data_IF_352718511883
#
_entry.id   IF_352718511883
#
_cell.length_a   1.000
_cell.length_b   1.000
_cell.length_c   1.000
_cell.angle_alpha   90.00
_cell.angle_beta   90.00
_cell.angle_gamma   90.00
#
_symmetry.space_group_name_H-M   'P 1'
#
loop_
_entity.id
_entity.type
_entity.pdbx_description
1 polymer ?
#
# COMPACT_ATOMS: atom_id res chain seq x y z
N UNK A 1 -29.37 6.86 27.63
CA UNK A 1 -27.88 8.03 27.65
C UNK A 1 -26.90 6.86 27.73
N UNK A 2 -26.83 5.85 27.44
CA UNK A 2 -25.39 4.67 27.06
C UNK A 2 -25.89 4.49 26.13
N UNK A 3 -26.45 4.28 25.62
CA UNK A 3 -26.47 3.34 24.10
C UNK A 3 -25.62 4.34 22.56
N UNK A 4 -26.10 5.50 22.99
CA UNK A 4 -25.78 6.47 22.00
C UNK A 4 -24.25 6.73 21.77
N UNK A 5 -23.27 6.70 22.78
CA UNK A 5 -22.30 6.70 22.87
C UNK A 5 -21.15 5.72 22.27
N UNK A 6 -22.02 4.30 22.20
CA UNK A 6 -21.21 3.33 21.64
C UNK A 6 -21.89 3.14 20.20
N UNK A 7 -22.06 4.08 19.48
CA UNK A 7 -22.54 3.63 18.08
C UNK A 7 -21.99 4.87 17.03
N UNK A 8 -21.27 5.69 17.95
CA UNK A 8 -19.92 6.63 17.46
C UNK A 8 -19.12 6.51 17.39
N UNK A 9 -18.22 5.34 18.14
CA UNK A 9 -16.98 4.71 18.01
C UNK A 9 -16.98 4.12 16.41
N UNK A 10 -17.85 3.29 16.18
CA UNK A 10 -18.23 2.04 15.09
C UNK A 10 -17.75 2.80 13.61
N UNK A 11 -18.16 4.17 13.32
CA UNK A 11 -18.08 5.00 12.15
C UNK A 11 -16.65 5.75 12.11
N UNK A 12 -15.72 5.59 12.68
CA UNK A 12 -14.66 6.54 12.67
C UNK A 12 -13.07 5.88 12.25
N UNK A 13 -13.33 4.72 11.66
CA UNK A 13 -12.25 4.02 10.92
C UNK A 13 -12.01 3.78 9.71
N UNK A 14 -12.32 5.07 9.34
CA UNK A 14 -11.84 5.71 7.58
C UNK A 14 -10.24 5.50 8.09
N UNK A 15 -9.51 4.62 8.03
CA UNK A 15 -8.17 4.76 7.58
C UNK A 15 -7.78 5.01 6.22
N UNK A 16 -7.38 6.45 6.04
CA UNK A 16 -6.54 6.77 5.24
C UNK A 16 -5.40 6.40 4.85
N UNK A 17 -5.91 5.26 4.78
CA UNK A 17 -4.64 4.86 3.68
C UNK A 17 -4.06 5.41 2.16
N UNK A 18 -3.04 5.98 2.16
CA UNK A 18 -2.55 6.73 0.42
C UNK A 18 -2.43 5.59 -0.11
N UNK A 19 -2.97 5.20 -1.05
CA UNK A 19 -2.84 3.87 -2.13
C UNK A 19 -1.73 4.71 -3.33
N UNK A 20 -0.68 3.79 -3.55
CA UNK A 20 0.41 3.85 -4.20
C UNK A 20 0.34 2.94 -5.60
N UNK A 21 1.06 3.61 -6.11
CA UNK A 21 1.02 3.06 -7.53
C UNK A 21 2.31 3.53 -7.90
N UNK A 22 2.92 1.89 -8.45
CA UNK A 22 3.88 1.45 -9.01
C UNK A 22 4.34 1.47 -10.81
N UNK A 23 4.58 1.91 -11.20
CA UNK A 23 5.47 1.94 -12.19
C UNK A 23 6.18 0.79 -12.60
N UNK A 24 6.22 -0.06 -14.11
CA UNK A 24 7.40 -0.93 -13.87
C UNK A 24 8.27 -1.23 -15.36
N UNK A 25 8.76 -1.62 -15.77
CA UNK A 25 9.86 -1.57 -17.08
C UNK A 25 9.18 -1.89 -17.60
N UNK A 26 8.27 -2.92 -17.95
CA UNK A 26 7.33 -4.19 -18.91
C UNK A 26 6.15 -3.20 -18.89
N UNK A 27 6.29 -2.17 -17.93
CA UNK A 27 4.54 -1.42 -19.08
C UNK A 27 3.20 -1.75 -17.33
N UNK A 28 3.66 -2.54 -16.50
CA UNK A 28 2.65 -3.04 -15.87
C UNK A 28 2.46 -2.26 -14.75
N UNK A 29 1.66 -1.53 -14.12
CA UNK A 29 1.20 -0.25 -13.35
C UNK A 29 0.40 -1.12 -11.60
N UNK A 30 1.11 -1.31 -10.78
CA UNK A 30 0.47 -1.89 -9.60
C UNK A 30 0.88 -1.53 -8.66
N UNK A 31 -1.13 -1.67 -8.21
CA UNK A 31 -1.60 -0.05 -6.82
C UNK A 31 -1.30 -1.21 -5.89
N UNK A 32 -1.17 -0.34 -4.33
CA UNK A 32 -1.05 -1.21 -3.36
C UNK A 32 -1.34 -0.04 -2.19
N UNK A 33 -2.36 -0.40 -1.28
CA UNK A 33 -2.59 0.57 -0.20
C UNK A 33 -1.72 0.92 0.95
N UNK A 34 -0.22 0.77 0.72
CA UNK A 34 0.66 1.12 1.55
C UNK A 34 1.85 1.23 0.80
N UNK A 35 2.62 2.13 1.39
CA UNK A 35 3.64 2.79 0.51
C UNK A 35 5.18 1.65 0.23
N UNK A 36 5.54 1.38 -0.33
CA UNK A 36 6.30 0.36 -0.35
C UNK A 36 7.57 0.17 0.27
N UNK A 37 8.39 -0.55 0.51
CA UNK A 37 9.42 -0.44 1.56
C UNK A 37 10.89 -1.02 0.70
N UNK A 38 11.78 -0.21 0.48
CA UNK A 38 12.97 -0.96 0.13
C UNK A 38 13.37 -1.63 1.21
N UNK A 39 14.46 -2.85 0.84
CA UNK A 39 14.91 -3.51 1.33
C UNK A 39 16.52 -3.32 0.54
N UNK A 40 17.51 -2.41 1.12
CA UNK A 40 18.36 -1.92 0.49
C UNK A 40 19.60 -3.34 0.97
N UNK A 41 19.72 -4.68 1.82
CA UNK A 41 20.78 -5.23 1.55
C UNK A 41 19.94 -6.73 0.43
N UNK A 42 18.94 -6.29 -0.30
CA UNK A 42 18.34 -7.05 -1.12
C UNK A 42 18.34 -6.70 -2.34
N UNK A 43 17.79 -4.94 -2.34
CA UNK A 43 17.33 -4.16 -3.25
C UNK A 43 16.18 -4.61 -4.10
N UNK A 44 14.96 -5.00 -3.16
CA UNK A 44 14.23 -5.61 -3.40
C UNK A 44 13.24 -4.46 -2.74
N UNK A 45 12.34 -4.17 -3.49
CA UNK A 45 10.92 -3.80 -2.54
C UNK A 45 10.01 -4.45 -2.13
N UNK A 46 9.07 -4.46 -1.18
CA UNK A 46 8.42 -4.84 -0.29
C UNK A 46 7.03 -4.37 -0.16
N UNK A 47 6.00 -4.49 -0.72
CA UNK A 47 4.26 -4.12 -1.01
C UNK A 47 3.69 -5.29 -0.66
N UNK A 48 2.25 -4.53 -0.30
CA UNK A 48 1.19 -5.93 0.01
C UNK A 48 0.23 -5.87 -1.49
N UNK A 49 -0.08 -6.89 -1.70
CA UNK A 49 -0.72 -6.57 -3.22
C UNK A 49 -2.40 -6.70 -2.90
N UNK A 50 -3.49 -6.22 -3.51
CA UNK A 50 -4.99 -6.41 -3.50
C UNK A 50 -5.41 -7.95 -2.64
N UNK A 51 -4.42 -8.51 -2.28
CA UNK A 51 -5.31 -9.81 -1.46
C UNK A 51 -4.48 -9.87 -0.03
N UNK A 52 -3.56 -9.08 0.53
CA UNK A 52 -2.78 -8.68 1.59
C UNK A 52 -1.86 -9.34 1.85
N UNK A 53 -0.98 -10.00 0.25
CA UNK A 53 -0.28 -10.88 0.62
C UNK A 53 1.14 -9.69 0.14
N UNK A 54 2.50 -10.60 1.30
CA UNK A 54 3.92 -9.58 0.73
C UNK A 54 4.33 -9.82 -0.45
N UNK A 55 4.74 -8.68 -1.34
CA UNK A 55 5.61 -9.15 -2.21
C UNK A 55 6.63 -8.58 -2.59
N UNK A 56 7.28 -9.27 -3.21
CA UNK A 56 8.62 -8.48 -3.44
C UNK A 56 8.92 -8.06 -5.20
N UNK A 57 9.28 -7.07 -5.66
CA UNK A 57 9.63 -6.15 -6.72
C UNK A 57 10.97 -6.07 -7.30
N UNK A 58 11.96 -6.23 -7.56
CA UNK A 58 13.43 -5.54 -7.68
C UNK A 58 13.09 -4.02 -8.05
N UNK A 59 14.28 -3.46 -7.44
CA UNK A 59 14.45 -2.12 -7.24
C UNK A 59 14.49 -1.07 -8.97
N UNK A 60 15.11 -1.98 -9.74
CA UNK A 60 15.21 -1.69 -11.04
C UNK A 60 14.64 -2.06 -12.15
N UNK A 61 13.36 -2.81 -11.52
CA UNK A 61 11.92 -2.60 -12.23
C UNK A 61 11.30 -2.43 -11.87
N UNK A 62 10.96 -1.04 -11.48
CA UNK A 62 10.57 0.14 -11.02
C UNK A 62 11.05 1.37 -11.47
N UNK A 63 10.25 1.77 -12.56
CA UNK A 63 10.71 3.10 -13.21
C UNK A 63 9.92 3.90 -12.55
N UNK A 64 8.54 4.45 -11.63
CA UNK A 64 7.83 5.33 -10.90
C UNK A 64 7.47 4.80 -9.79
N UNK A 65 7.36 5.70 -8.43
CA UNK A 65 6.58 5.15 -7.39
C UNK A 65 5.49 6.98 -7.34
N UNK A 66 4.16 6.45 -7.67
CA UNK A 66 3.49 7.71 -6.81
C UNK A 66 3.06 7.60 -5.99
N UNK A 67 2.16 8.13 -4.93
CA UNK A 67 1.04 8.31 -4.22
C UNK A 67 -0.01 8.42 -5.01
N UNK A 68 -1.11 8.44 -4.40
CA UNK A 68 -2.28 8.89 -5.26
C UNK A 68 -2.89 9.47 -4.36
#
# INVERSE_FOLDING_TARGET
MKAVMMLVFLLGLAGCSSQYIMSTKDGKMIATDSKPRLDETTGMYRYYDEEGREVHINKDDITQIMER
#
